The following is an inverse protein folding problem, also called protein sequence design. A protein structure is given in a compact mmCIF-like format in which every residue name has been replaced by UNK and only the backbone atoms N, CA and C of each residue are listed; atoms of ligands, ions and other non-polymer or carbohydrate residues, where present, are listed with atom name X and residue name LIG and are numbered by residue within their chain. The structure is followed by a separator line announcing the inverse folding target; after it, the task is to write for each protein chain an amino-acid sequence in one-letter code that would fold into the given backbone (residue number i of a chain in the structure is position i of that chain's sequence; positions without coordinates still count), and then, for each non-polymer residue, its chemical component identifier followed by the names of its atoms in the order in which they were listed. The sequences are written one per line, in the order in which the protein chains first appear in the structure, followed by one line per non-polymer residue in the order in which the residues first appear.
data_IF_409084715523
#
_entry.id   IF_409084715523
#
_cell.length_a   1.000
_cell.length_b   1.000
_cell.length_c   1.000
_cell.angle_alpha   90.00
_cell.angle_beta   90.00
_cell.angle_gamma   90.00
#
_symmetry.space_group_name_H-M   'P 1'
#
loop_
_entity.id
_entity.type
_entity.pdbx_description
1 polymer ?
#
# COMPACT_ATOMS: atom_id res chain seq x y z
N UNK A 1 30.84 -27.25 -0.03
CA UNK A 1 29.64 -28.10 0.48
C UNK A 1 29.38 -28.13 1.57
N UNK A 2 30.32 -29.44 1.86
CA UNK A 2 30.23 -30.39 2.86
C UNK A 2 30.96 -29.51 3.72
N UNK A 3 32.13 -29.01 3.69
CA UNK A 3 33.14 -27.68 4.77
C UNK A 3 32.49 -26.41 5.36
N UNK A 4 31.40 -26.25 4.47
CA UNK A 4 30.49 -24.77 4.63
C UNK A 4 29.56 -25.04 5.38
N UNK A 5 28.92 -26.12 5.64
CA UNK A 5 28.12 -26.89 6.69
C UNK A 5 28.55 -26.79 8.16
N UNK A 6 29.94 -26.94 8.30
CA UNK A 6 30.87 -27.47 9.36
C UNK A 6 30.73 -25.73 10.48
N UNK A 7 31.11 -24.42 9.40
CA UNK A 7 31.20 -22.79 10.27
C UNK A 7 30.34 -22.22 9.38
N UNK A 8 29.36 -22.35 8.76
CA UNK A 8 28.67 -21.49 8.26
C UNK A 8 27.35 -20.91 9.05
N UNK A 9 26.70 -20.29 9.55
CA UNK A 9 25.46 -19.60 9.99
C UNK A 9 24.81 -20.10 9.07
N UNK A 10 23.66 -21.15 8.59
CA UNK A 10 22.88 -21.27 7.78
C UNK A 10 21.45 -20.90 8.07
N UNK A 11 21.50 -19.25 7.52
CA UNK A 11 20.48 -18.79 7.95
C UNK A 11 19.60 -19.15 6.66
N UNK A 12 18.39 -20.11 7.57
CA UNK A 12 17.31 -20.38 6.77
C UNK A 12 16.16 -19.26 6.34
N UNK A 13 15.31 -19.12 5.80
CA UNK A 13 14.46 -18.11 5.26
C UNK A 13 13.76 -17.93 6.65
N UNK A 14 14.43 -16.47 7.58
CA UNK A 14 14.30 -16.31 8.27
C UNK A 14 13.47 -14.53 8.61
N UNK A 15 12.77 -14.12 9.24
CA UNK A 15 12.40 -12.42 9.00
C UNK A 15 13.63 -11.39 9.60
N UNK A 16 13.81 -10.97 8.62
CA UNK A 16 14.66 -9.82 8.60
C UNK A 16 14.23 -8.68 9.39
N UNK A 17 14.86 -7.73 10.29
CA UNK A 17 14.22 -6.74 10.76
C UNK A 17 13.87 -5.78 10.00
N UNK A 18 12.87 -4.72 10.29
CA UNK A 18 11.84 -4.28 9.55
C UNK A 18 11.32 -4.59 8.19
N UNK A 19 11.36 -6.04 7.64
CA UNK A 19 10.74 -6.31 7.07
C UNK A 19 9.12 -6.00 6.71
N UNK A 20 8.63 -5.16 5.22
CA UNK A 20 7.62 -4.78 4.91
C UNK A 20 6.53 -5.53 3.97
N UNK A 21 7.63 -7.05 3.10
CA UNK A 21 7.20 -7.81 2.33
C UNK A 21 7.55 -9.00 2.97
N UNK A 22 7.08 -9.98 1.53
CA UNK A 22 7.46 -11.62 2.18
C UNK A 22 8.58 -11.88 1.65
N UNK A 23 8.94 -13.17 2.58
CA UNK A 23 10.11 -13.92 2.16
C UNK A 23 10.31 -14.38 0.90
N UNK A 24 11.33 -14.64 0.49
CA UNK A 24 11.74 -15.66 -0.34
C UNK A 24 11.12 -16.20 -1.02
N UNK A 25 10.78 -16.71 -1.89
CA UNK A 25 10.08 -17.97 -2.27
C UNK A 25 10.25 -19.20 -2.31
N UNK A 26 9.89 -20.29 -2.06
CA UNK A 26 10.98 -21.34 -1.85
C UNK A 26 9.90 -22.65 -2.34
N UNK A 27 8.59 -21.92 -2.78
CA UNK A 27 7.55 -23.23 -3.13
C UNK A 27 6.28 -22.41 -4.38
N UNK A 28 6.12 -23.06 -5.51
CA UNK A 28 5.57 -22.54 -6.60
C UNK A 28 3.92 -21.92 -6.19
N UNK A 29 3.54 -22.57 -5.14
CA UNK A 29 2.48 -22.36 -4.38
C UNK A 29 2.38 -20.72 -3.81
N UNK A 30 3.39 -20.59 -3.30
CA UNK A 30 3.98 -19.08 -2.61
C UNK A 30 4.19 -18.20 -3.83
N UNK A 31 4.40 -18.20 -4.99
CA UNK A 31 4.97 -17.22 -5.70
C UNK A 31 3.32 -16.92 -6.64
N UNK A 32 2.82 -18.33 -6.38
CA UNK A 32 1.28 -17.84 -6.88
C UNK A 32 0.71 -17.05 -6.15
N UNK A 33 0.58 -16.78 -4.95
CA UNK A 33 0.48 -15.81 -3.71
C UNK A 33 0.73 -14.61 -3.73
N UNK A 34 2.06 -14.55 -3.61
CA UNK A 34 3.05 -13.28 -3.84
C UNK A 34 2.70 -12.73 -5.52
N UNK A 35 2.31 -13.37 -6.48
CA UNK A 35 1.89 -12.29 -7.65
C UNK A 35 0.19 -11.88 -7.34
N UNK A 36 -0.42 -13.05 -6.93
CA UNK A 36 -2.14 -12.73 -6.26
C UNK A 36 -1.96 -11.06 -5.68
N UNK A 37 -1.06 -11.36 -4.59
CA UNK A 37 -1.11 -10.33 -3.67
C UNK A 37 -0.41 -9.02 -4.47
N UNK A 38 0.33 -8.96 -5.21
CA UNK A 38 0.91 -8.13 -5.80
C UNK A 38 -0.10 -7.12 -7.13
N UNK A 39 -0.91 -8.01 -7.70
CA UNK A 39 -1.58 -7.64 -8.47
C UNK A 39 -3.03 -6.87 -7.56
N UNK A 40 -3.18 -7.26 -6.65
CA UNK A 40 -4.23 -6.47 -5.93
C UNK A 40 -4.16 -5.37 -5.28
N UNK A 41 -2.34 -5.67 -4.58
CA UNK A 41 -2.25 -4.05 -3.64
C UNK A 41 -1.78 -2.91 -4.94
N UNK A 42 -1.69 -3.39 -6.41
CA UNK A 42 -1.58 -2.37 -7.22
C UNK A 42 -2.78 -1.55 -7.48
N UNK A 43 -4.02 -2.18 -7.44
CA UNK A 43 -5.39 -1.74 -7.99
C UNK A 43 -5.97 -1.20 -6.61
N UNK A 44 -5.64 -1.41 -4.98
CA UNK A 44 -5.90 -1.03 -3.69
C UNK A 44 -4.73 -0.06 -3.82
N UNK A 45 -3.47 0.51 -4.21
CA UNK A 45 -2.76 1.80 -4.48
C UNK A 45 -3.59 2.75 -4.97
N UNK A 46 -4.07 2.31 -6.09
CA UNK A 46 -4.79 3.35 -7.45
C UNK A 46 -6.06 3.89 -6.37
N UNK A 47 -6.80 3.27 -5.74
CA UNK A 47 -8.28 3.59 -5.25
C UNK A 47 -7.93 4.06 -4.31
N UNK A 48 -6.66 3.89 -3.48
CA UNK A 48 -6.63 4.80 -1.98
C UNK A 48 -6.08 6.02 -2.59
N UNK A 49 -5.19 6.44 -3.41
CA UNK A 49 -4.42 7.65 -3.97
C UNK A 49 -5.53 8.51 -4.53
N UNK A 50 -6.51 7.90 -5.45
CA UNK A 50 -7.77 8.59 -5.62
C UNK A 50 -8.87 9.02 -4.94
N UNK A 51 -9.14 8.13 -3.93
CA UNK A 51 -10.24 8.45 -2.87
C UNK A 51 -9.32 9.72 -1.86
N UNK A 52 -8.07 9.53 -1.48
CA UNK A 52 -7.46 10.43 -0.74
C UNK A 52 -7.48 12.05 -1.79
N UNK A 53 -6.85 11.97 -2.98
CA UNK A 53 -6.72 13.06 -3.38
C UNK A 53 -7.92 13.56 -3.54
N UNK A 54 -9.45 13.04 -4.12
CA UNK A 54 -11.02 13.85 -3.75
C UNK A 54 -11.17 14.44 -2.36
N UNK A 55 -10.95 13.40 -1.58
CA UNK A 55 -10.95 14.20 0.05
C UNK A 55 -9.78 15.36 0.15
N UNK A 56 -8.75 15.60 -0.41
CA UNK A 56 -7.64 16.78 -0.12
C UNK A 56 -8.46 17.68 -1.16
N UNK A 57 -8.95 17.56 -2.34
CA UNK A 57 -10.08 18.48 -3.21
C UNK A 57 -11.30 18.99 -2.47
N UNK A 58 -11.56 18.10 -2.10
CA UNK A 58 -13.09 18.89 -1.11
C UNK A 58 -12.46 19.63 0.04
N UNK A 59 -11.36 19.62 0.92
CA UNK A 59 -10.93 19.75 2.24
C UNK A 59 -10.74 21.59 1.90
N UNK A 60 -10.02 21.45 0.06
CA UNK A 60 -9.04 22.60 -0.29
C UNK A 60 -9.89 23.28 -0.84
N UNK A 61 -11.23 23.13 -1.26
CA UNK A 61 -12.55 23.76 -1.97
C UNK A 61 -13.40 24.39 -1.38
N UNK A 62 -13.78 23.82 -0.35
CA UNK A 62 -14.85 23.83 0.71
C UNK A 62 -14.65 24.25 2.00
N UNK A 63 -13.02 24.94 2.37
CA UNK A 63 -12.97 25.46 3.52
C UNK A 63 -13.50 26.51 3.62
N UNK A 64 -14.19 26.84 5.04
CA UNK A 64 -14.66 27.94 5.21
C UNK A 64 -14.37 28.91 5.62
N UNK A 65 -12.88 29.39 4.76
CA UNK A 65 -12.23 30.81 4.49
C UNK A 65 -12.63 30.67 3.14
N UNK A 66 -12.83 29.97 2.70
CA UNK A 66 -12.89 30.09 1.38
C UNK A 66 -14.02 29.95 0.32
N UNK A 67 -15.17 29.09 1.19
CA UNK A 67 -16.32 29.11 0.73
C UNK A 67 -16.87 29.36 2.06
N UNK A 68 -17.32 30.55 2.52
CA UNK A 68 -18.32 30.60 4.39
C UNK A 68 -19.85 30.16 3.57
N UNK A 69 -20.54 30.30 2.34
CA UNK A 69 -21.55 30.48 2.14
C UNK A 69 -21.96 29.25 1.34
N UNK A 70 -22.78 27.96 1.67
CA UNK A 70 -23.00 26.72 1.38
C UNK A 70 -23.98 26.71 -0.07
N UNK A 71 -23.27 26.32 -1.03
CA UNK A 71 -24.14 26.41 -2.31
C UNK A 71 -25.68 25.98 -2.37
N UNK A 72 -26.07 25.61 -1.50
CA UNK A 72 -27.49 25.34 -0.98
C UNK A 72 -28.12 27.00 -0.88
N UNK A 73 -27.70 27.83 -0.54
CA UNK A 73 -28.53 29.26 -0.20
C UNK A 73 -27.62 30.19 -1.15
N UNK A 74 -26.78 29.43 -2.11
CA UNK A 74 -26.71 30.49 -3.23
C UNK A 74 -27.75 30.70 -4.31
N UNK A 75 -28.69 29.76 -4.10
CA UNK A 75 -29.84 29.79 -5.12
C UNK A 75 -30.86 30.68 -4.65
N UNK A 76 -31.06 32.05 -5.13
CA UNK A 76 -31.75 33.07 -4.77
C UNK A 76 -32.13 33.75 -6.02
N UNK A 77 -33.37 33.53 -6.61
CA UNK A 77 -34.04 34.72 -7.39
C UNK A 77 -34.61 35.58 -6.66
#
# INVERSE_FOLDING_TARGET
MFLDILKGHILLDAPTPWGVFFQDNASPQMEGIEELHNNIMFYLAIILFTVTWMMIIIIKNFVATKSPIAHKYMNHG
#
